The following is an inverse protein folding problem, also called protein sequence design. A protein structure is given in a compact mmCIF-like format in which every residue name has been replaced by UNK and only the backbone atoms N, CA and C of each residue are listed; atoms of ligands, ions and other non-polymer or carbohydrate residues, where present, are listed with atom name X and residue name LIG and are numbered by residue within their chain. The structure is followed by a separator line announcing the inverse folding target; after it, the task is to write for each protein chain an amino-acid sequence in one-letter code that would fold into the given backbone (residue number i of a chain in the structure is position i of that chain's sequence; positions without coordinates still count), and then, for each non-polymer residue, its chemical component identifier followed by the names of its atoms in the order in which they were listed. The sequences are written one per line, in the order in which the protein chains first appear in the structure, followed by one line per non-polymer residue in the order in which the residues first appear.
data_IF_040790830560
#
_entry.id   IF_040790830560
#
_cell.length_a   1.000
_cell.length_b   1.000
_cell.length_c   1.000
_cell.angle_alpha   90.00
_cell.angle_beta   90.00
_cell.angle_gamma   90.00
#
_symmetry.space_group_name_H-M   'P 1'
#
loop_
_entity.id
_entity.type
_entity.pdbx_description
1 polymer ?
#
# COMPACT_ATOMS: atom_id res chain seq x y z
N UNK A 1 -16.20 32.53 21.58
CA UNK A 1 -15.00 32.61 20.75
C UNK A 1 -15.22 33.90 20.17
N UNK A 2 -14.52 35.00 20.09
CA UNK A 2 -14.69 36.29 19.48
C UNK A 2 -14.31 35.76 17.91
N UNK A 3 -15.05 36.68 16.79
CA UNK A 3 -15.22 36.63 15.40
C UNK A 3 -13.96 36.65 14.88
N UNK A 4 -13.09 37.32 15.37
CA UNK A 4 -11.55 37.28 15.07
C UNK A 4 -10.93 36.28 15.39
N UNK A 5 -11.23 35.28 16.40
CA UNK A 5 -10.23 33.84 16.88
C UNK A 5 -10.90 33.18 15.57
N UNK A 6 -12.12 32.91 15.17
CA UNK A 6 -12.45 32.17 13.83
C UNK A 6 -12.01 32.43 12.78
N UNK A 7 -12.04 33.61 12.33
CA UNK A 7 -11.48 33.86 10.84
C UNK A 7 -9.86 33.64 11.24
N UNK A 8 -9.02 34.35 12.17
CA UNK A 8 -7.72 34.02 11.86
C UNK A 8 -7.56 32.78 12.17
N UNK A 9 -8.19 31.31 12.37
CA UNK A 9 -8.06 30.05 12.42
C UNK A 9 -8.61 29.70 10.89
N UNK A 10 -9.41 29.89 10.38
CA UNK A 10 -9.78 29.90 8.71
C UNK A 10 -8.48 30.10 8.41
N UNK A 11 -8.25 31.15 8.24
CA UNK A 11 -6.88 31.88 7.57
C UNK A 11 -5.94 30.58 6.99
N UNK A 12 -5.13 30.54 8.62
CA UNK A 12 -4.17 29.48 8.87
C UNK A 12 -4.78 28.00 7.87
N UNK A 13 -6.04 27.96 7.92
CA UNK A 13 -6.52 26.29 7.71
C UNK A 13 -6.25 26.50 6.28
N UNK A 14 -6.64 27.63 5.81
CA UNK A 14 -6.26 28.01 3.86
C UNK A 14 -5.39 27.99 3.30
N UNK A 15 -4.51 28.95 4.69
CA UNK A 15 -2.81 29.13 4.07
C UNK A 15 -2.29 27.27 4.36
N UNK A 16 -2.67 26.87 5.05
CA UNK A 16 -2.14 25.16 5.42
C UNK A 16 -2.11 24.26 4.24
N UNK A 17 -3.83 24.52 4.10
CA UNK A 17 -4.08 23.69 2.95
C UNK A 17 -3.34 24.17 1.80
N UNK A 18 -3.18 25.23 0.83
CA UNK A 18 -2.57 25.86 0.21
C UNK A 18 -0.92 25.36 0.06
N UNK A 19 -0.35 25.49 0.95
CA UNK A 19 0.94 25.05 1.21
C UNK A 19 1.05 23.19 1.14
N UNK A 20 -0.20 22.41 1.44
CA UNK A 20 0.03 20.89 1.61
C UNK A 20 -0.47 20.41 -0.47
N UNK A 21 -1.62 21.37 -0.96
CA UNK A 21 -1.62 21.51 -2.21
C UNK A 21 -0.65 21.55 -3.10
N UNK A 22 0.57 22.72 -3.00
CA UNK A 22 1.62 23.44 -3.79
C UNK A 22 1.90 22.27 -4.54
N UNK A 23 2.62 21.32 -4.10
CA UNK A 23 3.24 20.38 -5.03
C UNK A 23 2.68 19.71 -5.89
N UNK A 24 1.36 18.62 -5.34
CA UNK A 24 0.41 18.59 -6.43
C UNK A 24 0.25 19.85 -7.61
N UNK A 25 -0.27 20.74 -6.64
CA UNK A 25 -0.46 21.94 -8.40
C UNK A 25 0.40 21.78 -9.19
N UNK A 26 2.71 21.99 -8.50
CA UNK A 26 3.35 22.34 -9.00
C UNK A 26 3.28 21.04 -10.45
N UNK A 27 3.15 19.65 -9.70
CA UNK A 27 3.40 18.61 -10.71
C UNK A 27 2.48 18.48 -11.54
N UNK A 28 0.96 18.70 -11.62
CA UNK A 28 -0.33 19.41 -12.76
C UNK A 28 0.26 20.51 -13.64
N UNK A 29 0.69 21.07 -13.32
CA UNK A 29 0.93 22.49 -14.03
C UNK A 29 2.09 22.52 -14.97
N UNK A 30 3.28 21.58 -14.20
CA UNK A 30 4.33 21.42 -14.96
C UNK A 30 4.35 19.91 -16.05
N UNK A 31 3.51 19.12 -15.68
CA UNK A 31 3.23 17.94 -16.64
C UNK A 31 2.75 17.86 -17.75
N UNK A 32 1.88 19.41 -18.17
CA UNK A 32 1.76 19.93 -19.38
C UNK A 32 2.95 21.07 -19.96
N UNK A 33 3.79 20.89 -19.63
CA UNK A 33 4.97 22.10 -20.37
C UNK A 33 6.10 21.62 -21.03
N UNK A 34 6.60 22.50 -21.40
CA UNK A 34 7.85 21.99 -22.48
C UNK A 34 8.78 22.16 -21.33
N UNK A 35 9.99 21.44 -21.80
CA UNK A 35 11.25 21.85 -21.24
C UNK A 35 11.77 23.25 -20.76
N UNK A 36 11.38 23.90 -21.81
CA UNK A 36 12.00 25.60 -21.94
C UNK A 36 11.44 26.08 -20.84
N UNK A 37 9.78 26.21 -20.91
CA UNK A 37 8.72 26.64 -19.73
C UNK A 37 9.27 26.39 -18.34
N UNK A 38 9.54 25.05 -18.33
CA UNK A 38 9.62 24.50 -17.21
C UNK A 38 10.87 24.98 -16.31
N UNK A 39 11.66 25.35 -16.73
CA UNK A 39 13.27 26.21 -16.92
C UNK A 39 12.89 27.75 -16.26
N UNK A 40 11.53 28.27 -17.39
CA UNK A 40 11.74 29.43 -17.15
C UNK A 40 11.32 29.51 -16.27
N UNK A 41 9.70 29.11 -15.33
CA UNK A 41 8.65 29.10 -14.42
C UNK A 41 7.87 28.02 -14.34
N UNK A 42 8.74 27.44 -12.80
CA UNK A 42 7.72 26.10 -12.65
C UNK A 42 6.41 26.31 -11.83
N UNK A 43 6.23 28.17 -11.78
CA UNK A 43 4.91 28.18 -11.39
C UNK A 43 3.35 28.86 -11.97
N UNK A 44 4.16 29.16 -13.11
CA UNK A 44 3.30 29.79 -14.02
C UNK A 44 2.48 29.02 -15.03
N UNK A 45 1.33 28.85 -14.83
CA UNK A 45 0.22 27.88 -16.24
C UNK A 45 1.06 27.75 -17.51
N UNK A 46 0.75 26.86 -18.02
CA UNK A 46 1.37 26.44 -19.31
C UNK A 46 0.75 27.76 -19.91
N UNK A 47 1.33 28.02 -21.28
CA UNK A 47 1.19 28.67 -22.58
C UNK A 47 0.44 27.87 -23.51
N UNK A 48 0.45 26.91 -23.92
CA UNK A 48 -0.27 25.52 -24.46
C UNK A 48 -0.44 24.52 -23.75
N UNK A 49 -1.71 23.34 -23.63
CA UNK A 49 -1.79 22.40 -22.86
C UNK A 49 -1.36 21.14 -24.19
N UNK A 50 -0.26 20.42 -24.09
CA UNK A 50 0.68 19.52 -24.61
C UNK A 50 0.26 18.57 -23.79
N UNK A 51 -0.75 17.21 -24.30
CA UNK A 51 -0.88 15.88 -23.88
C UNK A 51 0.30 14.81 -24.34
N UNK A 52 1.02 15.68 -25.18
CA UNK A 52 2.09 14.43 -26.07
C UNK A 52 3.22 14.02 -24.76
N UNK A 53 3.37 14.64 -23.68
CA UNK A 53 3.88 14.18 -22.77
C UNK A 53 3.36 12.88 -22.09
N UNK A 54 2.31 13.22 -21.77
CA UNK A 54 1.20 11.72 -20.95
C UNK A 54 1.32 10.46 -22.19
N UNK A 55 0.93 10.91 -23.74
CA UNK A 55 1.49 9.55 -24.82
C UNK A 55 2.38 8.55 -24.16
N UNK A 56 4.03 10.08 -24.66
CA UNK A 56 5.09 9.41 -24.26
C UNK A 56 5.26 8.56 -22.74
N UNK A 57 4.94 9.16 -21.81
CA UNK A 57 4.76 8.75 -20.27
C UNK A 57 4.24 6.65 -20.56
N UNK A 58 2.74 7.07 -20.97
CA UNK A 58 1.96 6.14 -21.33
C UNK A 58 3.01 4.64 -21.97
N UNK A 59 3.39 5.33 -22.66
CA UNK A 59 4.53 4.58 -24.15
C UNK A 59 5.88 4.08 -23.12
N UNK A 60 6.28 4.57 -22.60
CA UNK A 60 7.50 4.48 -22.52
C UNK A 60 7.92 3.50 -20.91
N UNK A 61 6.83 3.74 -20.06
CA UNK A 61 6.22 3.45 -18.44
C UNK A 61 5.96 1.92 -18.85
N UNK A 62 5.12 1.77 -20.53
CA UNK A 62 4.33 0.65 -20.34
C UNK A 62 3.28 0.62 -19.08
N UNK A 63 2.63 1.57 -19.44
CA UNK A 63 1.74 2.40 -18.11
C UNK A 63 0.47 1.17 -18.31
N UNK A 64 -0.19 0.51 -18.97
CA UNK A 64 -1.27 -0.48 -18.94
C UNK A 64 -0.80 -1.13 -18.51
N UNK A 65 0.74 -1.95 -18.68
CA UNK A 65 1.41 -3.81 -17.94
C UNK A 65 1.60 -3.62 -16.78
N UNK A 66 2.44 -2.44 -16.28
CA UNK A 66 2.58 -1.81 -14.99
C UNK A 66 1.16 -1.78 -13.92
N UNK A 67 0.23 -0.97 -14.62
CA UNK A 67 -1.07 -0.79 -13.65
C UNK A 67 -1.66 -2.36 -13.62
N UNK A 68 -1.60 -3.48 -14.36
CA UNK A 68 -2.20 -4.74 -14.34
C UNK A 68 -1.14 -5.22 -13.21
N UNK A 69 0.26 -5.14 -13.12
CA UNK A 69 1.07 -5.92 -12.52
C UNK A 69 0.79 -5.30 -11.12
N UNK A 70 0.52 -3.87 -10.97
CA UNK A 70 0.54 -3.40 -9.43
C UNK A 70 -0.59 -3.82 -8.83
N UNK A 71 -2.08 -3.94 -9.45
CA UNK A 71 -3.24 -4.23 -9.20
C UNK A 71 -3.41 -5.52 -9.27
N UNK A 72 -3.36 -6.82 -9.68
CA UNK A 72 -2.76 -8.01 -9.52
C UNK A 72 -1.88 -8.36 -8.03
N UNK A 73 -0.43 -7.58 -7.66
CA UNK A 73 -0.41 -8.14 -6.66
C UNK A 73 -0.76 -7.37 -5.40
N UNK A 74 -1.43 -6.16 -5.84
CA UNK A 74 -1.76 -5.44 -4.47
C UNK A 74 -3.23 -6.10 -3.98
N UNK A 75 -3.82 -6.06 -4.87
CA UNK A 75 -5.31 -7.01 -4.33
C UNK A 75 -4.56 -8.37 -4.13
N UNK A 76 -4.20 -9.48 -5.05
CA UNK A 76 -3.41 -10.68 -4.23
C UNK A 76 -3.11 -10.98 -2.84
N UNK A 77 -1.79 -9.76 -2.97
CA UNK A 77 -1.39 -9.75 -1.95
C UNK A 77 -2.15 -9.57 -0.33
N UNK A 78 -3.30 -8.42 -0.22
CA UNK A 78 -4.15 -7.79 0.65
C UNK A 78 -5.13 -8.86 0.66
N UNK A 79 -5.76 -9.69 -0.13
CA UNK A 79 -6.73 -11.04 0.34
C UNK A 79 -5.47 -12.04 1.42
N UNK A 80 -4.63 -12.46 1.06
CA UNK A 80 -4.47 -12.81 1.53
C UNK A 80 -3.66 -12.47 2.93
N UNK A 81 -3.29 -11.31 3.00
CA UNK A 81 -3.23 -10.78 3.96
C UNK A 81 -4.35 -10.45 5.16
N UNK A 82 -5.52 -10.21 4.51
CA UNK A 82 -6.78 -10.06 5.57
C UNK A 82 -7.30 -11.84 6.12
N UNK A 83 -7.08 -12.84 5.57
CA UNK A 83 -7.41 -13.63 5.59
C UNK A 83 -6.63 -14.34 6.05
N UNK A 84 -5.26 -14.37 6.22
CA UNK A 84 -4.17 -15.25 7.13
C UNK A 84 -4.02 -14.30 8.15
N UNK A 85 -4.20 -13.08 8.31
CA UNK A 85 -3.86 -12.69 9.74
C UNK A 85 -4.77 -12.27 10.31
N UNK A 86 -6.31 -12.14 9.54
CA UNK A 86 -7.66 -12.59 10.64
C UNK A 86 -7.64 -14.03 11.59
N UNK A 87 -7.61 -14.62 10.84
CA UNK A 87 -7.43 -15.86 11.17
C UNK A 87 -6.64 -16.17 12.14
N UNK A 88 -4.76 -16.20 12.27
CA UNK A 88 -3.93 -15.97 13.20
C UNK A 88 -4.30 -15.46 13.86
N UNK A 89 -4.59 -13.55 14.12
CA UNK A 89 -4.90 -13.20 14.90
C UNK A 89 -6.15 -13.70 15.84
N UNK A 90 -7.48 -14.34 15.86
CA UNK A 90 -8.45 -15.19 16.08
C UNK A 90 -7.80 -16.10 17.03
N UNK A 91 -6.75 -16.92 16.11
CA UNK A 91 -6.41 -18.65 16.77
C UNK A 91 -5.33 -17.83 18.13
N UNK A 92 -4.06 -16.81 18.14
CA UNK A 92 -4.01 -16.39 18.86
C UNK A 92 -4.43 -15.31 20.10
N UNK A 93 -5.44 -14.89 19.90
CA UNK A 93 -6.25 -14.26 21.04
C UNK A 93 -7.05 -15.00 21.94
N UNK A 94 -7.44 -16.41 21.19
CA UNK A 94 -8.43 -17.15 22.15
C UNK A 94 -7.49 -18.61 22.57
N UNK A 95 -6.52 -18.86 22.19
CA UNK A 95 -5.72 -19.19 23.21
C UNK A 95 -4.33 -18.79 23.79
N UNK A 96 -4.29 -18.30 24.82
CA UNK A 96 -3.69 -17.52 25.89
C UNK A 96 -2.34 -18.85 26.51
N UNK A 97 -1.79 -19.19 25.56
CA UNK A 97 -0.45 -19.93 26.08
C UNK A 97 0.76 -19.74 25.65
N UNK A 98 1.71 -20.15 26.54
CA UNK A 98 3.43 -19.04 26.52
C UNK A 98 3.91 -19.11 24.62
N UNK A 99 3.35 -20.33 24.07
CA UNK A 99 3.47 -19.92 22.86
C UNK A 99 2.59 -19.26 21.70
N UNK A 100 1.60 -18.77 22.02
CA UNK A 100 1.10 -17.52 21.34
C UNK A 100 1.25 -16.52 21.21
N UNK A 101 1.63 -16.03 23.10
CA UNK A 101 2.72 -14.98 23.39
C UNK A 101 3.63 -14.63 22.73
N UNK A 102 4.61 -15.77 22.62
CA UNK A 102 6.30 -15.53 21.82
C UNK A 102 5.83 -15.42 20.63
N UNK A 103 5.00 -16.26 19.82
CA UNK A 103 4.58 -16.07 17.88
C UNK A 103 4.10 -14.34 17.90
N UNK A 104 2.83 -14.06 18.74
CA UNK A 104 2.51 -12.83 19.00
C UNK A 104 4.11 -11.68 19.21
N UNK A 105 4.64 -11.74 19.83
CA UNK A 105 5.75 -10.69 20.05
C UNK A 105 6.67 -10.95 19.33
N UNK A 106 7.13 -12.37 18.83
CA UNK A 106 7.94 -12.23 17.65
C UNK A 106 8.18 -11.48 16.22
N UNK A 107 6.08 -11.78 15.73
CA UNK A 107 5.85 -10.96 14.66
C UNK A 107 5.59 -9.03 15.03
N UNK A 108 5.53 -8.75 16.46
CA UNK A 108 6.02 -7.07 16.78
C UNK A 108 7.13 -6.99 17.01
N UNK A 109 8.24 -8.03 17.11
CA UNK A 109 9.27 -7.34 17.35
C UNK A 109 10.00 -7.62 15.82
N UNK A 110 9.25 -7.85 14.69
CA UNK A 110 9.71 -7.91 13.50
C UNK A 110 9.12 -6.15 12.40
N UNK A 111 7.81 -5.80 13.31
CA UNK A 111 8.26 -4.58 12.88
C UNK A 111 8.80 -3.45 13.03
N UNK A 112 9.92 -3.56 13.67
CA UNK A 112 11.37 -3.00 14.48
C UNK A 112 12.35 -2.99 13.62
N UNK A 113 12.51 -4.13 12.84
CA UNK A 113 13.66 -3.95 11.90
C UNK A 113 13.39 -3.59 10.46
N UNK A 114 13.85 -2.45 10.63
CA UNK A 114 14.32 -1.91 9.55
C UNK A 114 14.73 -2.84 7.96
N UNK A 115 13.49 -2.42 6.94
CA UNK A 115 13.85 -3.36 5.88
C UNK A 115 15.08 -3.39 5.10
N UNK A 116 15.86 -2.35 4.72
CA UNK A 116 17.14 -2.05 4.52
C UNK A 116 18.15 -2.29 5.07
N UNK A 117 18.04 -2.98 6.40
CA UNK A 117 18.85 -4.09 7.03
C UNK A 117 18.76 -5.38 6.68
N UNK A 118 17.52 -5.79 6.15
CA UNK A 118 17.73 -7.19 5.52
C UNK A 118 17.15 -7.45 4.08
N UNK A 119 17.56 -6.56 3.36
CA UNK A 119 17.03 -6.28 1.89
C UNK A 119 17.95 -7.29 1.42
N UNK A 120 19.22 -7.18 1.49
CA UNK A 120 20.11 -8.37 0.63
C UNK A 120 20.61 -9.64 1.31
N UNK A 121 19.95 -9.78 2.61
CA UNK A 121 19.86 -11.14 2.87
C UNK A 121 18.37 -12.29 2.58
N UNK A 122 17.63 -11.27 2.28
CA UNK A 122 16.38 -11.84 1.85
C UNK A 122 15.87 -12.06 0.25
N UNK A 123 16.96 -11.31 -0.25
CA UNK A 123 17.10 -11.81 -1.79
C UNK A 123 18.08 -13.27 -2.26
N UNK A 124 19.24 -13.07 -0.81
CA UNK A 124 20.27 -14.44 -0.78
C UNK A 124 18.96 -15.31 -0.72
N UNK A 125 17.99 -15.30 0.50
CA UNK A 125 17.11 -16.25 0.82
C UNK A 125 16.07 -16.63 -0.11
N UNK A 126 15.79 -15.72 -0.87
CA UNK A 126 14.84 -16.10 -1.90
C UNK A 126 15.55 -17.32 -3.18
N UNK A 127 16.75 -17.11 -3.27
CA UNK A 127 17.56 -17.22 -4.27
C UNK A 127 17.96 -18.75 -3.59
N UNK A 128 17.76 -18.93 -2.81
CA UNK A 128 18.16 -19.95 -2.08
C UNK A 128 16.86 -20.79 -2.08
N UNK A 129 16.01 -20.58 -1.61
CA UNK A 129 14.66 -21.46 -1.77
C UNK A 129 14.26 -21.59 -3.47
N UNK A 130 14.45 -20.77 -4.30
CA UNK A 130 14.51 -20.90 -5.57
C UNK A 130 15.59 -22.37 -6.14
N UNK A 131 16.13 -22.34 -5.82
CA UNK A 131 17.74 -23.39 -5.92
C UNK A 131 17.35 -24.51 -5.44
N UNK A 132 16.77 -24.65 -3.80
CA UNK A 132 16.62 -25.97 -3.49
C UNK A 132 15.08 -26.60 -3.79
N UNK A 133 13.88 -25.72 -4.07
CA UNK A 133 12.18 -26.08 -3.95
C UNK A 133 12.43 -26.38 -5.64
N UNK A 134 13.05 -25.35 -6.84
CA UNK A 134 12.70 -25.11 -8.17
C UNK A 134 11.66 -24.25 -8.24
N UNK A 135 10.80 -23.55 -7.04
CA UNK A 135 10.24 -22.47 -7.10
C UNK A 135 10.45 -20.85 -7.48
N UNK A 136 10.25 -20.60 -8.27
CA UNK A 136 10.80 -18.97 -8.88
C UNK A 136 10.44 -18.40 -7.46
N UNK A 137 10.91 -17.21 -6.81
CA UNK A 137 10.86 -16.48 -5.78
C UNK A 137 11.41 -14.89 -6.37
N UNK A 138 12.41 -14.88 -7.39
CA UNK A 138 13.27 -14.01 -7.50
C UNK A 138 12.31 -13.61 -9.50
N UNK A 139 11.94 -12.28 -9.68
CA UNK A 139 11.85 -11.95 -10.96
C UNK A 139 10.06 -12.56 -11.40
N UNK A 140 9.39 -13.09 -10.59
CA UNK A 140 7.83 -13.40 -10.65
C UNK A 140 7.01 -12.47 -9.83
N UNK A 141 6.17 -12.37 -10.21
CA UNK A 141 4.63 -11.50 -9.43
C UNK A 141 4.34 -12.14 -7.97
N UNK A 142 4.62 -13.86 -8.19
CA UNK A 142 3.95 -14.59 -7.13
C UNK A 142 5.14 -14.37 -6.31
N UNK A 143 6.48 -14.27 -6.08
CA UNK A 143 7.19 -14.42 -5.40
C UNK A 143 7.29 -13.00 -4.26
N UNK A 144 7.13 -12.05 -5.38
CA UNK A 144 6.55 -10.40 -4.56
C UNK A 144 5.18 -10.30 -3.93
N UNK A 145 4.68 -11.23 -4.41
CA UNK A 145 3.20 -10.99 -3.61
C UNK A 145 3.51 -12.02 -2.08
N UNK A 146 4.27 -12.96 -2.63
CA UNK A 146 4.57 -13.71 -1.36
C UNK A 146 5.55 -13.32 0.00
N UNK A 147 6.51 -12.01 -0.38
CA UNK A 147 7.29 -10.96 0.53
C UNK A 147 6.35 -10.48 0.81
N UNK A 148 5.64 -9.75 0.40
CA UNK A 148 4.71 -8.59 0.74
C UNK A 148 3.59 -9.03 1.78
N UNK A 149 3.27 -10.11 1.45
CA UNK A 149 2.12 -11.16 2.54
C UNK A 149 3.27 -11.26 3.54
N UNK A 150 4.46 -11.28 4.10
CA UNK A 150 5.12 -11.64 4.98
C UNK A 150 5.50 -10.68 6.20
N UNK A 151 5.82 -9.03 5.19
CA UNK A 151 6.17 -8.02 5.45
C UNK A 151 5.22 -7.62 6.47
N UNK A 152 3.67 -7.72 5.46
CA UNK A 152 2.49 -6.98 5.86
C UNK A 152 2.16 -7.39 7.49
N UNK A 153 2.39 -8.93 7.16
CA UNK A 153 0.99 -9.43 7.88
C UNK A 153 1.47 -9.35 9.32
N UNK A 154 2.27 -9.07 9.99
CA UNK A 154 2.59 -8.68 11.17
C UNK A 154 2.16 -7.41 11.77
N UNK A 155 1.86 -6.05 11.29
CA UNK A 155 0.78 -5.29 11.71
C UNK A 155 -0.25 -5.78 11.42
N UNK A 156 -1.08 -6.69 10.90
CA UNK A 156 -2.20 -6.88 10.33
C UNK A 156 -2.79 -8.04 11.38
N UNK A 157 -2.13 -8.83 11.83
CA UNK A 157 -2.36 -9.95 12.74
C UNK A 157 -2.56 -8.60 14.21
N UNK A 158 -1.07 -7.88 14.38
CA UNK A 158 -1.25 -7.03 15.34
C UNK A 158 -2.47 -5.91 15.64
N UNK A 159 -3.43 -5.49 14.82
CA UNK A 159 -4.06 -5.00 14.74
C UNK A 159 -5.76 -5.99 14.81
N UNK A 160 -5.18 -6.74 13.85
CA UNK A 160 -6.92 -8.05 14.47
C UNK A 160 -6.98 -8.69 15.48
N UNK A 161 -5.78 -8.66 16.39
CA UNK A 161 -5.33 -9.51 17.58
C UNK A 161 -6.17 -8.34 18.27
N UNK A 162 -5.93 -7.27 18.97
CA UNK A 162 -6.11 -6.31 19.15
C UNK A 162 -8.17 -6.31 18.89
N UNK A 163 -8.10 -5.61 17.74
CA UNK A 163 -9.99 -5.77 18.30
C UNK A 163 -10.49 -7.36 18.48
N UNK A 164 -10.12 -8.44 18.43
CA UNK A 164 -10.43 -9.66 18.55
C UNK A 164 -10.87 -9.81 20.31
N UNK A 165 -9.57 -9.25 20.85
CA UNK A 165 -9.92 -9.24 22.36
C UNK A 165 -11.10 -8.51 22.78
N UNK A 166 -11.81 -7.09 22.16
CA UNK A 166 -12.75 -6.74 22.31
C UNK A 166 -14.11 -7.39 22.09
N UNK A 167 -14.00 -8.39 21.21
CA UNK A 167 -15.06 -9.23 20.98
C UNK A 167 -15.45 -10.58 22.30
N UNK A 168 -16.78 -10.62 22.63
CA UNK A 168 -17.19 -11.47 23.91
C UNK A 168 -17.13 -13.38 23.55
N UNK A 169 -16.39 -13.79 24.14
CA UNK A 169 -16.35 -15.56 23.79
C UNK A 169 -17.36 -15.70 23.98
N UNK A 170 -18.61 -15.20 24.49
CA UNK A 170 -19.94 -15.92 24.87
C UNK A 170 -20.57 -16.39 23.24
N UNK A 171 -20.19 -15.10 21.92
CA UNK A 171 -20.42 -15.34 20.95
C UNK A 171 -20.08 -16.91 20.16
N UNK A 172 -18.67 -16.99 20.51
CA UNK A 172 -18.06 -18.27 20.01
C UNK A 172 -18.75 -19.65 20.61
N UNK A 173 -19.00 -19.20 21.55
CA UNK A 173 -19.00 -20.41 22.85
C UNK A 173 -20.95 -21.10 22.38
N UNK A 174 -21.84 -19.75 22.42
CA UNK A 174 -23.18 -20.04 22.24
C UNK A 174 -22.96 -20.75 20.71
N UNK A 175 -22.79 -20.68 19.47
CA UNK A 175 -22.58 -20.84 18.33
C UNK A 175 -22.01 -22.40 18.73
N UNK A 176 -21.00 -22.78 19.35
CA UNK A 176 -20.36 -24.06 19.73
C UNK A 176 -21.45 -25.12 20.27
N UNK A 177 -22.37 -24.47 21.34
CA UNK A 177 -23.44 -25.11 21.66
C UNK A 177 -24.34 -25.83 20.80
N UNK A 178 -24.43 -24.97 19.50
CA UNK A 178 -25.27 -24.74 18.23
C UNK A 178 -24.80 -25.72 17.52
N UNK A 179 -24.09 -26.38 17.07
CA UNK A 179 -23.07 -27.35 16.81
C UNK A 179 -22.03 -26.53 15.46
N UNK A 180 -22.21 -25.28 15.80
CA UNK A 180 -21.11 -25.01 14.56
C UNK A 180 -19.20 -25.48 14.84
N UNK A 181 -18.79 -25.42 14.05
CA UNK A 181 -17.25 -26.04 14.25
C UNK A 181 -16.55 -24.53 14.03
N UNK A 182 -15.31 -25.00 14.60
CA UNK A 182 -14.32 -23.65 14.43
C UNK A 182 -14.06 -22.76 13.16
N UNK A 183 -13.85 -23.34 11.79
CA UNK A 183 -14.39 -22.55 10.59
C UNK A 183 -15.73 -22.13 10.22
N UNK A 184 -17.01 -22.54 10.46
CA UNK A 184 -18.07 -22.02 10.70
C UNK A 184 -18.13 -20.67 11.87
N UNK A 185 -17.46 -20.80 13.16
CA UNK A 185 -17.52 -19.70 13.87
C UNK A 185 -16.67 -18.25 13.65
N UNK A 186 -15.37 -18.85 12.96
CA UNK A 186 -14.64 -17.84 12.26
C UNK A 186 -15.34 -17.02 11.43
N UNK A 187 -15.65 -17.93 9.79
CA UNK A 187 -16.41 -17.49 9.01
C UNK A 187 -17.73 -16.89 8.93
N UNK A 188 -18.34 -16.78 9.83
CA UNK A 188 -19.70 -16.73 9.75
C UNK A 188 -20.26 -15.98 11.02
N UNK A 189 -19.51 -15.81 12.26
CA UNK A 189 -19.88 -15.13 13.42
C UNK A 189 -18.14 -14.01 13.60
N UNK A 190 -16.87 -14.36 13.64
CA UNK A 190 -16.32 -13.66 13.86
C UNK A 190 -15.82 -12.71 12.71
N UNK A 191 -15.01 -12.94 11.88
CA UNK A 191 -14.87 -12.41 10.42
C UNK A 191 -15.71 -11.54 10.38
N UNK A 192 -17.27 -11.78 9.63
CA UNK A 192 -18.27 -10.21 9.86
C UNK A 192 -18.03 -9.30 10.57
N UNK A 193 -17.76 -9.59 11.78
CA UNK A 193 -17.64 -8.98 13.47
C UNK A 193 -16.35 -7.99 12.98
N UNK A 194 -15.25 -8.96 12.38
CA UNK A 194 -14.19 -8.00 12.47
C UNK A 194 -14.25 -6.40 11.27
N UNK A 195 -15.34 -6.47 10.46
CA UNK A 195 -15.50 -5.81 9.44
C UNK A 195 -14.99 -4.27 9.22
N UNK A 196 -15.13 -3.77 10.81
CA UNK A 196 -14.83 -2.90 10.88
C UNK A 196 -13.25 -2.67 10.62
N UNK A 197 -12.20 -3.03 10.98
CA UNK A 197 -11.02 -3.43 11.58
C UNK A 197 -10.48 -3.81 10.12
N UNK A 198 -10.92 -4.91 9.05
CA UNK A 198 -10.63 -5.93 7.97
C UNK A 198 -10.55 -4.03 6.85
N UNK A 199 -11.40 -3.09 6.83
CA UNK A 199 -11.13 -1.92 5.84
C UNK A 199 -10.26 -1.62 6.22
N UNK A 200 -9.92 -1.02 7.93
CA UNK A 200 -8.77 -0.16 8.00
C UNK A 200 -7.46 -1.19 7.25
N UNK A 201 -7.29 -2.62 7.65
CA UNK A 201 -6.12 -3.28 7.30
C UNK A 201 -6.25 -3.30 5.98
N UNK A 202 -7.04 -3.42 4.80
CA UNK A 202 -7.09 -3.24 3.78
C UNK A 202 -6.82 -1.94 3.17
N UNK A 203 -6.57 -0.60 3.83
CA UNK A 203 -6.38 0.14 3.48
C UNK A 203 -5.18 0.71 3.49
N UNK A 204 -4.91 0.20 4.94
CA UNK A 204 -3.08 0.70 5.33
C UNK A 204 -2.53 -0.56 4.47
N UNK A 205 -2.92 -1.74 4.18
CA UNK A 205 -2.28 -2.49 3.12
C UNK A 205 -2.15 -2.07 1.44
N UNK A 206 -3.39 -1.76 1.42
CA UNK A 206 -3.30 -1.15 -0.37
C UNK A 206 -2.17 0.28 -0.87
N UNK A 207 -2.39 0.75 0.23
CA UNK A 207 -1.71 2.24 0.36
C UNK A 207 -0.16 1.92 0.45
N UNK A 208 0.37 0.68 1.02
CA UNK A 208 1.34 0.59 1.58
C UNK A 208 2.37 -0.18 0.06
N UNK A 209 1.63 -1.48 0.02
CA UNK A 209 1.93 -2.20 -1.67
C UNK A 209 1.73 -1.12 -2.79
N UNK A 210 0.82 -0.96 -2.64
CA UNK A 210 0.66 0.31 -3.97
C UNK A 210 1.76 1.15 -4.28
N UNK A 211 2.07 1.88 -3.34
CA UNK A 211 3.83 2.89 -3.09
C UNK A 211 4.87 2.33 -3.52
N UNK A 212 4.50 0.07 -2.94
CA UNK A 212 5.89 0.51 -2.87
C UNK A 212 7.16 0.31 -4.06
N UNK A 213 7.95 0.82 -4.21
CA UNK A 213 8.87 0.65 -4.90
C UNK A 213 10.38 0.10 -4.51
N UNK A 214 10.88 -0.21 -3.00
CA UNK A 214 12.28 -0.60 -2.85
C UNK A 214 11.94 -2.34 -2.93
N UNK A 215 11.31 -2.99 -2.16
CA UNK A 215 10.97 -3.93 -2.58
C UNK A 215 10.88 -4.55 -3.67
N UNK A 216 9.95 -4.33 -4.83
CA UNK A 216 9.71 -4.51 -6.28
C UNK A 216 10.71 -3.95 -7.09
N UNK A 217 12.02 -2.71 -6.64
CA UNK A 217 13.07 -2.88 -7.50
C UNK A 217 14.52 -4.26 -7.24
N UNK A 218 14.69 -4.86 -5.74
CA UNK A 218 14.98 -5.83 -5.72
C UNK A 218 15.12 -6.86 -5.96
N UNK A 219 13.42 -7.29 -6.60
CA UNK A 219 12.35 -8.24 -6.85
C UNK A 219 12.56 -8.58 -8.36
N UNK A 220 12.25 -7.43 -8.90
CA UNK A 220 11.63 -7.54 -10.29
C UNK A 220 12.94 -6.93 -11.40
N UNK A 221 13.51 -7.87 -12.46
CA UNK A 221 14.39 -6.87 -13.36
C UNK A 221 13.49 -7.20 -14.43
N UNK A 222 13.11 -8.05 -15.12
CA UNK A 222 12.22 -7.86 -16.27
C UNK A 222 11.00 -6.28 -16.48
N UNK A 223 11.25 -5.93 -17.65
CA UNK A 223 10.46 -4.46 -17.53
C UNK A 223 8.66 -5.34 -18.23
N UNK A 224 8.95 -6.45 -18.42
CA UNK A 224 7.29 -6.82 -18.26
C UNK A 224 6.37 -7.22 -17.05
N UNK A 225 7.22 -6.60 -15.76
CA UNK A 225 7.11 -7.36 -14.34
C UNK A 225 6.49 -6.74 -13.73
N UNK A 226 7.25 -4.88 -13.99
CA UNK A 226 7.37 -3.30 -12.91
C UNK A 226 5.94 -3.06 -12.69
N UNK A 227 6.14 -2.92 -11.36
CA UNK A 227 4.84 -2.04 -10.64
C UNK A 227 4.94 -0.49 -11.22
N UNK A 228 3.84 0.31 -11.14
CA UNK A 228 3.95 1.32 -11.47
C UNK A 228 4.92 2.28 -10.81
N UNK A 229 4.93 2.44 -9.52
CA UNK A 229 6.31 3.13 -9.18
C UNK A 229 7.80 2.65 -9.26
N UNK A 230 7.61 1.34 -9.67
CA UNK A 230 9.14 0.82 -10.34
C UNK A 230 9.23 1.70 -11.70
N UNK A 231 7.95 1.09 -12.60
CA UNK A 231 8.15 1.80 -13.74
C UNK A 231 8.50 3.75 -14.03
N UNK A 232 8.11 4.26 -13.06
CA UNK A 232 7.99 5.48 -13.23
C UNK A 232 9.54 6.14 -12.76
N UNK A 233 10.38 5.68 -11.65
CA UNK A 233 11.38 5.67 -11.73
C UNK A 233 12.56 5.56 -12.82
N UNK A 234 11.92 5.08 -13.90
CA UNK A 234 12.83 5.02 -15.21
C UNK A 234 12.85 6.20 -15.78
N UNK A 235 11.99 7.46 -15.53
CA UNK A 235 12.34 8.67 -16.31
C UNK A 235 13.63 9.23 -15.27
N UNK A 236 14.14 8.72 -14.44
CA UNK A 236 14.73 9.27 -13.06
C UNK A 236 16.38 8.51 -13.75
N UNK A 237 16.88 8.67 -15.08
CA UNK A 237 17.78 7.56 -15.91
C UNK A 237 18.79 8.45 -15.22
N UNK A 238 20.33 7.89 -15.40
CA UNK A 238 21.53 8.23 -14.66
C UNK A 238 22.02 9.71 -15.25
N UNK A 239 21.97 9.89 -16.10
CA UNK A 239 22.42 11.32 -17.37
C UNK A 239 21.47 12.19 -18.05
N UNK A 240 20.37 11.83 -17.75
CA UNK A 240 19.17 12.98 -18.13
C UNK A 240 17.43 12.87 -17.79
N UNK A 241 17.53 13.52 -17.48
CA UNK A 241 16.02 13.48 -16.20
C UNK A 241 15.27 13.84 -17.57
N UNK A 242 13.61 13.62 -17.96
CA UNK A 242 12.93 14.16 -18.59
C UNK A 242 12.09 14.44 -17.71
N UNK A 243 11.76 15.86 -17.30
CA UNK A 243 11.61 16.34 -16.25
C UNK A 243 9.39 16.34 -16.57
N UNK A 244 9.61 16.85 -17.74
CA UNK A 244 7.86 16.79 -18.13
C UNK A 244 7.49 15.45 -18.55
N UNK A 245 8.03 14.46 -18.94
CA UNK A 245 7.53 13.05 -19.05
C UNK A 245 7.71 12.95 -17.68
N UNK A 246 8.55 12.74 -16.80
CA UNK A 246 8.52 12.04 -15.38
C UNK A 246 6.95 13.13 -14.42
N UNK A 247 6.89 14.19 -15.03
CA UNK A 247 5.83 15.13 -13.70
C UNK A 247 4.58 14.42 -14.55
N UNK A 248 4.46 14.15 -15.94
CA UNK A 248 2.97 13.30 -16.84
C UNK A 248 3.09 11.97 -15.90
N UNK A 249 4.31 11.58 -16.26
CA UNK A 249 3.93 10.03 -15.32
C UNK A 249 3.84 9.84 -14.21
N UNK A 250 3.89 10.57 -13.15
CA UNK A 250 4.02 10.71 -11.99
C UNK A 250 2.43 10.98 -11.46
N UNK A 251 1.97 12.04 -12.07
CA UNK A 251 0.58 12.30 -12.64
C UNK A 251 -0.41 10.98 -12.74
N UNK A 252 -0.08 10.30 -13.57
CA UNK A 252 -1.01 8.90 -14.17
C UNK A 252 -0.52 8.24 -13.24
N UNK A 253 0.39 7.50 -11.94
CA UNK A 253 0.71 7.41 -10.92
C UNK A 253 -0.21 7.51 -9.62
N UNK A 254 -0.29 8.66 -9.48
CA UNK A 254 -1.22 9.44 -8.56
C UNK A 254 -2.94 8.73 -9.04
N UNK A 255 -3.63 9.31 -10.09
CA UNK A 255 -4.60 8.76 -10.31
C UNK A 255 -5.66 7.71 -9.37
N UNK A 256 -4.99 6.83 -10.05
CA UNK A 256 -5.03 5.05 -9.15
C UNK A 256 -5.55 5.58 -7.76
N UNK A 257 -4.64 6.45 -7.09
CA UNK A 257 -4.46 6.32 -5.65
C UNK A 257 -5.65 7.26 -5.16
N UNK A 258 -5.78 8.35 -5.69
CA UNK A 258 -6.52 9.51 -5.64
C UNK A 258 -8.17 8.58 -5.64
N UNK A 259 -8.34 7.81 -6.52
CA UNK A 259 -9.51 7.11 -7.04
C UNK A 259 -9.78 6.38 -5.36
N UNK A 260 -8.89 5.61 -5.53
CA UNK A 260 -9.24 4.39 -4.63
C UNK A 260 -9.43 5.56 -2.80
N UNK A 261 -8.69 6.47 -3.05
CA UNK A 261 -8.78 7.30 -1.95
C UNK A 261 -10.18 7.88 -1.38
N UNK A 262 -10.64 8.27 -2.22
CA UNK A 262 -11.99 8.70 -2.89
C UNK A 262 -13.55 8.14 -2.52
N UNK A 263 -13.08 6.65 -3.13
CA UNK A 263 -13.86 5.64 -2.50
C UNK A 263 -13.95 5.03 -1.17
N UNK A 264 -12.54 4.89 -0.58
CA UNK A 264 -12.25 4.43 1.11
C UNK A 264 -12.78 5.57 1.67
N UNK A 265 -12.70 6.90 1.69
CA UNK A 265 -12.67 7.96 2.79
C UNK A 265 -13.56 7.84 3.63
N UNK A 266 -14.92 7.44 2.88
CA UNK A 266 -16.31 7.20 4.30
C UNK A 266 -16.03 6.30 5.14
N UNK A 267 -15.02 5.50 4.37
CA UNK A 267 -15.13 4.18 5.88
C UNK A 267 -13.56 4.23 6.89
N UNK A 268 -12.68 5.39 6.29
CA UNK A 268 -11.67 5.44 7.14
C UNK A 268 -12.20 6.30 7.91
N UNK A 269 -12.92 7.49 8.09
CA UNK A 269 -13.66 8.50 8.65
C UNK A 269 -14.71 7.82 9.82
N UNK A 270 -15.35 6.31 9.63
CA UNK A 270 -15.82 5.81 10.40
C UNK A 270 -15.27 4.90 11.43
N UNK A 271 -13.96 4.25 10.75
CA UNK A 271 -13.05 3.53 11.12
C UNK A 271 -12.41 3.83 12.78
N UNK A 272 -12.91 5.53 12.79
CA UNK A 272 -11.60 6.10 13.37
C UNK A 272 -12.96 6.59 14.56
#
# INVERSE_FOLDING_TARGET
MSLFKRFSKEILLVLAALTFLSPIYILIVNSFKDRAQLYENVLALPETLTFEHYSRAIDRMNFLTAFKNSLIITITAVVFIVVLSSMTAWMLARNDHALSRIILMTLIATMLIPFQTIMMPLIQFMDQIMRSTGIPMLNTRGGLIFMHIGFNASLAVFLYHGFVKSIPISLEESAAIDGANKFQIFWRIIFPILKPITVTVIILNVIQIWNDYLLPSLVLTDKGLRTIPLATFYFFGEFTIQWNQAMAGLVLTIIPVVIFYAAAQKHIIKGI
#
